data_IF_615196420714
#
_entry.id   IF_615196420714
#
_cell.length_a   1.000
_cell.length_b   1.000
_cell.length_c   1.000
_cell.angle_alpha   90.00
_cell.angle_beta   90.00
_cell.angle_gamma   90.00
#
_symmetry.space_group_name_H-M   'P 1'
#
loop_
_entity.id
_entity.type
_entity.pdbx_description
1 polymer ?
#
# COMPACT_ATOMS: atom_id res chain seq x y z
N UNK A 1 15.21 16.86 18.76
CA UNK A 1 14.47 16.33 19.28
C UNK A 1 12.76 16.31 18.68
N UNK A 2 12.13 14.81 17.81
CA UNK A 2 11.01 15.39 17.31
C UNK A 2 9.97 15.04 18.89
N UNK A 3 8.56 15.89 19.21
CA UNK A 3 7.97 16.31 19.86
C UNK A 3 7.01 14.62 19.98
N UNK A 4 7.45 13.63 21.34
CA UNK A 4 6.58 12.53 21.06
C UNK A 4 5.23 13.63 21.39
N UNK A 5 4.01 12.89 20.58
CA UNK A 5 2.86 13.79 20.59
C UNK A 5 2.09 13.25 21.73
N UNK A 6 1.41 14.27 22.49
CA UNK A 6 1.33 13.64 23.69
C UNK A 6 -0.22 13.03 23.50
N UNK A 7 -0.40 11.39 23.58
CA UNK A 7 -1.14 10.24 23.18
C UNK A 7 -2.98 10.82 23.81
N UNK A 8 -2.76 11.79 24.64
CA UNK A 8 -3.59 12.29 25.07
C UNK A 8 -4.02 13.05 24.72
N UNK A 9 -3.50 14.12 23.76
CA UNK A 9 -4.45 14.90 22.79
C UNK A 9 -5.40 14.50 21.22
N UNK A 10 -6.79 14.74 21.90
CA UNK A 10 -7.91 14.50 21.01
C UNK A 10 -7.59 14.33 19.12
N UNK A 11 -6.94 15.38 18.93
CA UNK A 11 -6.45 15.36 17.49
C UNK A 11 -5.69 14.34 17.03
N UNK A 12 -4.51 14.17 17.65
CA UNK A 12 -4.01 13.06 17.49
C UNK A 12 -4.58 11.93 17.51
N UNK A 13 -4.95 11.51 18.85
CA UNK A 13 -6.60 10.25 19.15
C UNK A 13 -7.03 10.00 17.72
N UNK A 14 -7.62 10.92 16.89
CA UNK A 14 -8.85 11.04 16.19
C UNK A 14 -7.95 10.85 14.90
N UNK A 15 -7.02 11.33 14.36
CA UNK A 15 -6.47 10.85 13.41
C UNK A 15 -5.62 9.78 13.20
N UNK A 16 -4.62 9.27 14.23
CA UNK A 16 -4.03 8.49 14.47
C UNK A 16 -5.24 7.22 14.51
N UNK A 17 -6.27 7.03 15.13
CA UNK A 17 -7.51 6.03 14.80
C UNK A 17 -8.32 5.86 13.71
N UNK A 18 -8.04 7.15 12.79
CA UNK A 18 -8.18 6.73 11.61
C UNK A 18 -7.53 6.59 10.31
N UNK A 19 -6.10 6.81 10.40
CA UNK A 19 -5.06 6.01 10.06
C UNK A 19 -4.86 4.57 9.95
N UNK A 20 -5.06 4.49 11.63
CA UNK A 20 -5.11 2.88 11.17
C UNK A 20 -6.31 1.88 11.19
N UNK A 21 -7.43 2.68 11.00
CA UNK A 21 -8.69 1.99 10.31
C UNK A 21 -8.20 1.68 8.97
N UNK A 22 -8.02 3.37 8.34
CA UNK A 22 -8.01 2.99 6.80
C UNK A 22 -6.87 2.15 6.32
N UNK A 23 -5.14 2.46 7.05
CA UNK A 23 -4.69 0.91 6.85
C UNK A 23 -4.92 -0.25 6.75
N UNK A 24 -5.93 -0.24 7.28
CA UNK A 24 -6.67 -2.26 7.83
C UNK A 24 -7.71 -1.92 6.95
N UNK A 25 -8.10 -1.38 6.31
CA UNK A 25 -9.21 -1.25 5.25
C UNK A 25 -8.18 -1.96 4.39
N UNK A 26 -6.92 -1.13 3.75
CA UNK A 26 -6.59 -1.21 2.44
C UNK A 26 -5.89 -2.98 2.73
N UNK A 27 -5.39 -3.04 3.82
CA UNK A 27 -4.83 -4.53 3.75
C UNK A 27 -5.76 -5.35 4.04
N UNK A 28 -6.92 -5.20 4.21
CA UNK A 28 -8.24 -6.01 3.65
C UNK A 28 -8.97 -6.23 2.45
N UNK A 29 -8.42 -5.35 1.92
CA UNK A 29 -8.88 -4.99 0.63
C UNK A 29 -7.83 -5.62 -0.66
N UNK A 30 -6.25 -5.66 -0.53
CA UNK A 30 -5.13 -6.42 -0.76
C UNK A 30 -6.02 -7.56 -0.78
N UNK A 31 -5.83 -8.24 0.61
CA UNK A 31 -6.91 -9.87 0.97
C UNK A 31 -7.46 -9.95 -0.42
N UNK A 32 -8.73 -9.48 -0.34
CA UNK A 32 -9.92 -9.59 -0.96
C UNK A 32 -9.19 -9.79 -2.78
N UNK A 33 -8.63 -8.72 -3.24
CA UNK A 33 -8.03 -8.67 -4.81
C UNK A 33 -7.44 -9.87 -4.88
N UNK A 34 -5.89 -10.24 -3.91
CA UNK A 34 -5.40 -11.17 -4.47
C UNK A 34 -5.93 -11.86 -4.31
N UNK A 35 -6.76 -12.48 -3.32
CA UNK A 35 -7.66 -13.96 -3.28
C UNK A 35 -8.33 -14.34 -4.66
N UNK A 36 -8.82 -13.18 -4.81
CA UNK A 36 -9.73 -13.40 -6.09
C UNK A 36 -8.88 -13.63 -7.35
N UNK A 37 -7.61 -13.07 -7.70
CA UNK A 37 -6.61 -13.60 -8.41
C UNK A 37 -5.60 -14.66 -8.57
N UNK A 38 -5.91 -15.35 -7.71
CA UNK A 38 -5.01 -17.11 -7.22
C UNK A 38 -5.25 -17.92 -8.17
N UNK A 39 -6.60 -17.72 -8.41
CA UNK A 39 -7.11 -18.76 -9.69
C UNK A 39 -6.88 -18.60 -10.97
N UNK A 40 -6.36 -17.15 -11.57
CA UNK A 40 -5.74 -16.87 -12.41
C UNK A 40 -4.46 -16.54 -12.70
N UNK A 41 -3.77 -16.42 -11.30
CA UNK A 41 -2.19 -16.58 -11.27
C UNK A 41 -1.32 -17.33 -12.84
N UNK A 42 -0.44 -16.36 -13.39
CA UNK A 42 0.13 -17.59 -14.51
C UNK A 42 0.96 -18.34 -14.74
N UNK A 43 1.71 -18.92 -13.48
CA UNK A 43 2.18 -19.52 -12.63
C UNK A 43 2.01 -20.23 -11.12
N UNK A 44 2.63 -21.69 -10.93
CA UNK A 44 2.09 -22.05 -9.57
C UNK A 44 3.07 -21.17 -9.02
N UNK A 45 4.27 -20.83 -8.85
CA UNK A 45 4.68 -19.89 -8.18
C UNK A 45 4.20 -18.60 -7.97
N UNK A 46 3.56 -17.75 -8.60
CA UNK A 46 2.84 -16.64 -8.14
C UNK A 46 1.55 -17.14 -7.76
N UNK A 47 0.57 -18.66 -7.81
CA UNK A 47 -0.42 -19.06 -6.88
C UNK A 47 -0.12 -19.40 -5.46
N UNK A 48 1.22 -19.63 -5.17
CA UNK A 48 1.78 -20.09 -4.27
C UNK A 48 2.07 -18.52 -3.00
N UNK A 49 2.67 -17.62 -3.83
CA UNK A 49 3.02 -16.84 -2.94
C UNK A 49 1.96 -15.37 -2.91
N UNK A 50 0.69 -15.85 -3.47
CA UNK A 50 -0.42 -14.76 -3.47
C UNK A 50 -1.34 -15.73 -2.52
N UNK A 51 -1.09 -17.14 -2.49
CA UNK A 51 -1.92 -17.32 -1.40
C UNK A 51 -1.22 -17.33 0.11
N UNK A 52 0.68 -17.10 -0.14
CA UNK A 52 0.96 -16.39 1.44
C UNK A 52 0.24 -15.15 1.86
N UNK A 53 0.67 -14.24 0.50
CA UNK A 53 0.37 -13.13 1.04
C UNK A 53 -1.26 -13.12 1.56
N UNK A 54 -2.56 -13.70 0.67
CA UNK A 54 -3.26 -13.60 1.83
C UNK A 54 -3.83 -14.10 3.18
N UNK A 55 -2.64 -15.11 3.49
CA UNK A 55 -2.56 -15.67 4.95
C UNK A 55 -2.01 -14.01 5.86
N UNK A 56 -0.99 -13.60 4.83
CA UNK A 56 -0.73 -12.36 5.77
C UNK A 56 -1.11 -11.56 5.86
N UNK A 57 -2.05 -10.76 5.00
CA UNK A 57 -2.67 -10.01 5.14
C UNK A 57 -4.18 -9.35 6.31
N UNK A 58 -4.44 -11.31 6.40
CA UNK A 58 -5.07 -11.62 6.75
C UNK A 58 -4.87 -11.91 8.44
N UNK A 59 -3.54 -11.63 8.81
CA UNK A 59 -3.02 -11.83 10.07
C UNK A 59 -2.75 -10.08 10.50
N UNK A 60 -2.37 -10.02 9.39
CA UNK A 60 -2.21 -8.03 9.51
C UNK A 60 -3.78 -7.53 10.09
N UNK A 61 -4.81 -7.81 9.51
CA UNK A 61 -5.96 -7.15 9.67
C UNK A 61 -6.42 -7.78 11.24
N UNK A 62 -6.03 -8.84 11.63
CA UNK A 62 -6.68 -9.49 12.57
C UNK A 62 -5.67 -8.34 13.97
N UNK A 63 -4.02 -8.24 13.83
CA UNK A 63 -3.21 -7.71 14.73
C UNK A 63 -3.98 -6.21 14.84
N UNK A 64 -4.22 -5.77 13.71
CA UNK A 64 -4.84 -3.97 13.75
C UNK A 64 -6.30 -4.09 14.60
N UNK A 65 -7.05 -4.94 14.03
CA UNK A 65 -8.46 -4.82 14.40
C UNK A 65 -8.58 -4.81 16.06
N UNK A 66 -7.40 -5.79 16.32
CA UNK A 66 -6.97 -6.02 17.61
C UNK A 66 -6.82 -4.85 18.64
N UNK A 67 -6.02 -4.00 18.09
CA UNK A 67 -4.93 -2.79 18.31
C UNK A 67 -6.20 -1.74 18.21
N UNK A 68 -6.88 -1.60 17.46
CA UNK A 68 -8.02 -0.52 16.69
C UNK A 68 -9.07 -0.67 18.24
N UNK A 69 -9.41 -1.65 18.71
CA UNK A 69 -10.31 -2.00 19.94
C UNK A 69 -9.79 -1.61 20.98
N UNK A 70 -8.37 -2.05 21.06
CA UNK A 70 -7.81 -1.40 22.72
C UNK A 70 -7.20 0.11 22.69
N UNK A 71 -7.24 0.82 21.21
CA UNK A 71 -6.89 2.09 21.05
C UNK A 71 -7.96 2.76 21.29
N UNK A 72 -9.02 2.07 21.42
CA UNK A 72 -10.44 2.47 21.14
C UNK A 72 -11.22 4.18 20.43
N UNK A 73 -10.49 3.63 19.25
CA UNK A 73 -11.10 5.03 18.02
C UNK A 73 -12.52 4.24 17.64
N UNK A 74 -12.65 5.81 17.35
CA UNK A 74 -14.30 5.17 15.72
C UNK A 74 -13.55 4.26 14.67
N UNK A 75 -14.34 3.24 14.55
CA UNK A 75 -13.85 1.61 13.61
C UNK A 75 -15.10 1.79 12.92
N UNK A 76 -15.40 2.98 12.26
CA UNK A 76 -16.33 3.34 10.92
C UNK A 76 -15.39 3.27 9.76
N UNK A 77 -16.14 2.41 8.55
CA UNK A 77 -15.10 2.22 7.66
C UNK A 77 -14.17 3.69 6.71
N UNK A 78 -13.29 3.74 6.92
CA UNK A 78 -12.92 4.90 6.07
C UNK A 78 -12.96 4.94 4.94
N UNK A 79 -13.24 3.84 3.40
CA UNK A 79 -13.67 3.47 2.51
C UNK A 79 -15.18 2.79 2.88
N UNK A 80 -16.27 3.71 2.12
CA UNK A 80 -17.59 2.60 2.54
C UNK A 80 -17.69 1.70 1.24
N UNK A 81 -19.05 0.94 1.50
CA UNK A 81 -19.20 -0.59 0.37
C UNK A 81 -19.02 -0.27 -0.89
N UNK A 82 -19.02 0.98 -1.57
CA UNK A 82 -18.82 1.84 -2.70
C UNK A 82 -17.71 1.54 -2.86
N UNK A 83 -16.91 2.05 -2.56
CA UNK A 83 -15.30 2.69 -2.61
C UNK A 83 -14.61 0.98 -2.57
N UNK A 84 -14.84 0.53 -1.72
CA UNK A 84 -14.76 -0.92 -1.12
C UNK A 84 -14.51 -1.49 -2.96
N UNK A 85 -16.10 -1.68 -3.67
CA UNK A 85 -16.15 -2.08 -4.17
C UNK A 85 -15.47 -1.85 -5.75
N UNK A 86 -15.23 -0.17 -5.82
CA UNK A 86 -14.93 0.25 -7.08
C UNK A 86 -13.03 -0.33 -6.85
N UNK A 87 -12.52 -0.39 -5.86
CA UNK A 87 -11.14 -1.05 -5.33
C UNK A 87 -11.18 -2.36 -6.14
N UNK A 88 -12.22 -3.14 -5.38
CA UNK A 88 -12.20 -4.53 -6.15
C UNK A 88 -11.77 -4.98 -7.54
N UNK A 89 -13.28 -3.82 -7.99
CA UNK A 89 -13.37 -3.87 -9.53
C UNK A 89 -12.27 -3.62 -10.32
N UNK A 90 -11.49 -2.37 -10.16
CA UNK A 90 -10.32 -2.18 -10.56
C UNK A 90 -9.59 -3.33 -10.62
N UNK A 91 -8.65 -3.88 -9.64
CA UNK A 91 -7.65 -5.01 -9.76
C UNK A 91 -8.24 -6.20 -10.48
N UNK A 92 -9.89 -6.43 -10.25
CA UNK A 92 -10.20 -7.61 -11.33
C UNK A 92 -10.63 -6.84 -13.07
N UNK A 93 -10.17 -6.50 -12.96
CA UNK A 93 -10.04 -5.41 -14.38
C UNK A 93 -8.40 -6.03 -15.14
N UNK A 94 -7.62 -5.72 -14.23
CA UNK A 94 -6.05 -5.36 -14.81
C UNK A 94 -5.80 -6.84 -15.53
N UNK A 95 -5.03 -6.52 -16.60
CA UNK A 95 -3.72 -7.74 -16.79
C UNK A 95 -3.03 -8.13 -15.73
N UNK A 96 -2.11 -8.77 -16.22
CA UNK A 96 -1.24 -9.94 -15.40
C UNK A 96 -0.25 -8.77 -14.46
N UNK A 97 0.69 -7.80 -15.82
CA UNK A 97 1.54 -6.79 -15.67
C UNK A 97 0.93 -5.54 -14.94
N UNK A 98 0.04 -5.33 -15.37
CA UNK A 98 -0.97 -3.93 -14.82
C UNK A 98 -1.46 -4.57 -13.44
N UNK A 99 -1.86 -5.80 -13.03
CA UNK A 99 -1.99 -6.20 -11.63
C UNK A 99 -0.61 -6.11 -10.29
N UNK A 100 0.53 -6.59 -11.58
CA UNK A 100 2.06 -6.45 -10.54
C UNK A 100 1.98 -5.37 -10.55
N UNK A 101 2.26 -4.09 -11.24
CA UNK A 101 2.33 -2.83 -11.25
C UNK A 101 1.34 -1.78 -10.11
N UNK A 102 0.26 -2.03 -9.96
CA UNK A 102 -0.55 -1.16 -9.36
C UNK A 102 -0.66 -2.00 -7.51
N UNK A 103 -0.78 -3.38 -7.53
CA UNK A 103 -0.89 -4.39 -6.23
C UNK A 103 0.69 -4.02 -5.46
N UNK A 104 1.79 -3.81 -6.53
CA UNK A 104 2.78 -4.59 -5.83
C UNK A 104 4.31 -2.72 -5.54
N UNK A 105 4.02 -2.65 -6.61
CA UNK A 105 4.48 -0.95 -6.83
C UNK A 105 3.83 -0.07 -6.59
N UNK A 106 2.56 0.21 -6.99
CA UNK A 106 1.75 0.98 -6.07
C UNK A 106 1.25 1.48 -4.72
N UNK A 107 0.57 0.09 -4.28
CA UNK A 107 -0.09 -0.26 -2.99
C UNK A 107 1.33 -0.64 -2.36
N UNK A 108 1.75 -1.66 -2.17
CA UNK A 108 2.52 -2.54 -1.47
C UNK A 108 3.54 -1.59 -1.16
N UNK A 109 4.44 -0.90 -2.13
CA UNK A 109 6.06 -0.40 -1.68
C UNK A 109 5.48 1.17 -2.00
N UNK A 110 4.92 1.70 -2.42
CA UNK A 110 4.72 3.41 -1.90
C UNK A 110 3.78 3.53 -0.72
N UNK A 111 2.56 2.23 -1.09
CA UNK A 111 1.66 3.13 0.54
C UNK A 111 2.33 2.44 1.78
N UNK A 112 3.38 1.31 1.53
CA UNK A 112 4.15 1.35 2.97
C UNK A 112 5.13 1.87 3.07
N UNK A 113 5.58 2.65 2.27
CA UNK A 113 6.82 3.78 2.10
C UNK A 113 5.80 4.89 3.19
N UNK A 114 4.48 5.10 2.79
CA UNK A 114 4.03 6.53 3.34
C UNK A 114 3.34 6.20 4.51
N UNK A 115 2.95 5.01 5.33
CA UNK A 115 2.94 4.70 6.02
C UNK A 115 4.51 4.38 6.97
N UNK A 116 5.80 3.87 6.38
CA UNK A 116 6.62 4.28 7.46
C UNK A 116 7.02 5.33 7.79
N UNK A 117 6.93 6.48 6.93
CA UNK A 117 6.90 7.92 7.71
C UNK A 117 6.10 8.30 8.75
N UNK A 118 5.01 7.35 8.95
CA UNK A 118 3.90 7.90 10.11
C UNK A 118 4.44 6.99 11.41
N UNK A 119 5.12 5.98 11.45
CA UNK A 119 5.53 5.12 12.02
C UNK A 119 6.32 5.94 13.47
N UNK A 120 7.48 6.49 13.09
CA UNK A 120 7.55 7.73 14.36
C UNK A 120 7.32 8.12 15.05
N UNK A 121 6.21 8.31 14.14
CA UNK A 121 4.74 10.21 14.97
C UNK A 121 3.95 8.94 15.74
N UNK A 122 3.73 7.26 15.81
CA UNK A 122 3.04 6.21 16.06
C UNK A 122 3.23 6.48 17.76
N UNK A 123 2.08 6.22 18.80
CA UNK A 123 1.96 5.76 20.22
C UNK A 123 3.08 4.17 19.99
N UNK A 124 3.20 4.04 21.09
CA UNK A 124 3.82 2.59 21.07
C UNK A 124 3.16 1.63 20.78
N UNK A 125 2.15 1.17 21.01
CA UNK A 125 1.24 -0.12 21.02
C UNK A 125 0.66 -0.12 19.31
N UNK A 126 0.73 0.85 18.96
CA UNK A 126 0.34 1.21 17.35
C UNK A 126 1.56 0.86 16.63
N UNK A 127 2.82 1.36 16.87
CA UNK A 127 4.14 1.09 16.62
C UNK A 127 4.72 -0.57 16.27
N UNK A 128 4.07 -0.95 17.57
CA UNK A 128 3.75 -2.72 17.77
C UNK A 128 3.05 -3.32 16.84
N UNK A 129 2.19 -2.91 16.68
CA UNK A 129 0.85 -3.40 15.41
C UNK A 129 1.12 -3.93 14.25
N UNK A 130 1.87 -2.58 13.81
CA UNK A 130 2.13 -2.09 12.49
C UNK A 130 3.33 -2.78 12.41
N UNK A 131 4.56 -3.51 13.26
CA UNK A 131 5.47 -4.07 12.88
C UNK A 131 5.51 -5.75 11.76
N UNK A 132 4.78 -6.49 12.36
CA UNK A 132 4.55 -7.57 11.28
C UNK A 132 3.99 -7.19 10.37
N UNK A 133 2.75 -6.38 10.23
CA UNK A 133 2.90 -5.78 8.69
C UNK A 133 4.07 -5.25 7.74
N UNK A 134 4.72 -4.38 8.08
CA UNK A 134 5.47 -3.66 7.45
C UNK A 134 6.76 -5.04 7.37
N UNK A 135 7.11 -5.65 8.16
CA UNK A 135 7.96 -6.73 7.88
C UNK A 135 7.29 -7.71 6.37
N UNK A 136 6.14 -7.91 6.62
CA UNK A 136 5.80 -9.08 5.30
C UNK A 136 5.45 -7.76 4.34
N UNK A 137 5.48 -6.75 4.40
CA UNK A 137 5.40 -6.08 2.87
C UNK A 137 6.89 -5.61 2.56
N UNK A 138 8.06 -6.27 3.25
CA UNK A 138 8.89 -6.60 2.36
C UNK A 138 9.51 -7.27 1.38
N UNK A 139 8.75 -8.50 1.66
CA UNK A 139 8.39 -10.21 0.73
C UNK A 139 7.52 -9.29 -0.34
N UNK A 140 6.54 -8.77 0.00
CA UNK A 140 5.41 -8.68 -0.82
C UNK A 140 5.76 -7.81 -1.80
N UNK A 141 6.29 -6.73 -2.04
CA UNK A 141 7.62 -5.94 -2.30
C UNK A 141 8.32 -6.26 -3.25
N UNK A 142 8.82 -7.00 -2.67
CA UNK A 142 10.16 -8.08 -3.37
C UNK A 142 9.84 -8.81 -4.17
N UNK A 143 8.56 -9.92 -4.09
CA UNK A 143 7.94 -10.79 -4.93
C UNK A 143 7.83 -9.63 -6.24
N UNK A 144 6.72 -8.75 -5.80
CA UNK A 144 6.12 -7.89 -7.21
C UNK A 144 7.09 -7.42 -7.85
N UNK A 145 8.06 -6.73 -7.89
CA UNK A 145 8.93 -6.47 -8.36
C UNK A 145 9.86 -7.49 -9.23
N UNK A 146 10.02 -8.22 -8.81
CA UNK A 146 10.68 -9.76 -9.30
C UNK A 146 9.85 -10.31 -10.40
N UNK A 147 8.71 -10.31 -9.81
CA UNK A 147 7.85 -10.87 -11.46
C UNK A 147 7.69 -9.61 -12.25
N UNK A 148 7.18 -8.74 -11.99
CA UNK A 148 7.43 -7.21 -12.78
C UNK A 148 8.76 -7.33 -14.06
N UNK A 149 9.71 -7.38 -13.38
CA UNK A 149 10.87 -7.65 -13.99
C UNK A 149 10.82 -8.85 -15.01
N UNK A 150 10.49 -9.83 -14.96
CA UNK A 150 10.38 -10.71 -15.42
C UNK A 150 9.33 -11.09 -16.99
N UNK A 151 8.15 -9.89 -16.22
CA UNK A 151 7.29 -9.90 -17.24
C UNK A 151 7.88 -8.75 -18.34
N UNK A 152 8.47 -7.76 -17.95
CA UNK A 152 9.34 -6.40 -18.39
C UNK A 152 9.94 -7.07 -19.73
N UNK A 153 10.48 -8.39 -19.41
CA UNK A 153 12.16 -9.23 -19.90
C UNK A 153 11.28 -9.34 -21.15
N UNK A 154 10.15 -10.23 -21.04
CA UNK A 154 9.10 -10.95 -22.28
C UNK A 154 8.81 -10.06 -23.44
N UNK A 155 8.42 -8.73 -23.19
CA UNK A 155 8.42 -7.95 -24.21
C UNK A 155 9.58 -7.39 -24.91
N UNK A 156 9.17 -6.72 -26.00
CA UNK A 156 10.61 -5.72 -26.64
C UNK A 156 11.18 -4.61 -25.46
N UNK A 157 12.67 -4.10 -26.57
CA UNK A 157 12.80 -3.58 -25.27
C UNK A 157 12.58 -2.05 -25.11
N UNK A 158 11.89 -1.81 -26.48
CA UNK A 158 10.96 -0.41 -26.97
C UNK A 158 9.55 -0.59 -26.39
N UNK A 159 8.71 -1.71 -26.06
CA UNK A 159 7.52 -1.61 -25.39
C UNK A 159 7.54 -1.99 -23.76
N UNK A 160 8.63 -2.61 -23.59
CA UNK A 160 8.86 -2.74 -21.91
C UNK A 160 9.44 -0.92 -21.74
N UNK A 161 10.13 -0.18 -21.54
CA UNK A 161 10.31 1.21 -21.53
C UNK A 161 8.94 2.15 -22.10
N UNK A 162 7.97 1.82 -23.18
CA UNK A 162 6.58 2.29 -23.32
C UNK A 162 5.58 2.04 -21.95
N UNK A 163 5.67 0.60 -21.48
CA UNK A 163 5.51 0.38 -20.37
C UNK A 163 5.56 0.89 -18.80
N UNK A 164 6.84 0.99 -19.01
CA UNK A 164 7.55 1.67 -17.34
C UNK A 164 7.11 3.23 -17.29
N UNK A 165 6.78 4.33 -18.31
CA UNK A 165 6.25 5.55 -19.32
C UNK A 165 4.66 5.70 -18.56
N UNK A 166 3.81 4.36 -18.97
CA UNK A 166 2.51 3.99 -18.02
C UNK A 166 2.60 4.57 -16.31
N UNK A 167 3.13 3.78 -16.00
CA UNK A 167 3.42 3.32 -14.45
C UNK A 167 3.81 4.91 -14.11
N UNK A 168 3.81 6.10 -14.23
CA UNK A 168 3.83 6.90 -13.67
C UNK A 168 2.68 7.27 -13.46
N UNK A 169 1.31 7.87 -14.66
CA UNK A 169 0.21 7.61 -14.87
C UNK A 169 -0.67 7.05 -14.37
N UNK A 170 -0.41 5.50 -13.37
CA UNK A 170 -1.08 4.94 -13.35
C UNK A 170 -0.97 4.95 -11.36
N UNK A 171 -0.33 5.32 -11.48
CA UNK A 171 0.03 6.08 -10.14
C UNK A 171 -0.59 7.27 -9.12
N UNK A 172 -0.68 8.59 -10.43
CA UNK A 172 -1.42 9.41 -10.40
C UNK A 172 -3.01 8.64 -10.57
N UNK A 173 -3.43 7.95 -11.11
CA UNK A 173 -5.03 7.05 -10.48
C UNK A 173 -5.21 7.06 -9.81
N UNK A 174 -4.30 6.00 -9.21
CA UNK A 174 -4.32 5.68 -7.76
C UNK A 174 -4.51 6.34 -6.49
N UNK A 175 -3.47 7.68 -7.01
CA UNK A 175 -3.78 8.93 -6.23
C UNK A 175 -5.52 9.60 -5.91
N UNK A 176 -5.58 9.57 -7.18
CA UNK A 176 -6.30 9.93 -7.99
C UNK A 176 -8.39 9.48 -7.07
N UNK A 177 -7.97 8.19 -7.16
CA UNK A 177 -8.76 7.08 -6.75
C UNK A 177 -8.89 7.43 -5.00
N UNK A 178 -7.81 7.07 -4.47
CA UNK A 178 -7.95 7.41 -3.08
C UNK A 178 -8.15 8.78 -2.92
N UNK A 179 -7.85 9.93 -3.52
CA UNK A 179 -8.33 11.35 -2.68
C UNK A 179 -9.75 11.58 -3.20
N UNK A 180 -9.73 11.21 -4.42
CA UNK A 180 -11.70 11.00 -4.68
C UNK A 180 -12.55 10.95 -4.16
N UNK A 181 -12.11 10.05 -2.71
CA UNK A 181 -12.98 9.38 -2.32
C UNK A 181 -13.34 10.65 -0.39
N UNK A 182 -12.46 11.79 -0.56
CA UNK A 182 -13.31 12.72 0.21
C UNK A 182 -12.60 12.72 1.44
N UNK A 183 -11.75 11.21 1.54
CA UNK A 183 -10.64 11.52 2.58
C UNK A 183 -9.49 12.55 2.67
N UNK A 184 -9.83 13.73 3.74
CA UNK A 184 -8.60 14.30 4.40
C UNK A 184 -7.12 13.81 4.94
N UNK A 185 -6.37 13.09 3.87
CA UNK A 185 -5.17 12.36 4.60
C UNK A 185 -4.52 13.36 4.76
N UNK A 186 -4.38 14.92 3.87
CA UNK A 186 -2.80 15.48 4.43
C UNK A 186 -3.46 16.04 5.83
N UNK A 187 -4.59 16.41 6.40
CA UNK A 187 -5.25 16.65 7.34
C UNK A 187 -4.83 15.63 8.28
N UNK A 188 -4.60 14.58 8.47
CA UNK A 188 -4.48 13.20 9.39
C UNK A 188 -3.31 13.21 9.55
N UNK A 189 -2.52 13.13 8.69
CA UNK A 189 -0.89 13.27 8.26
C UNK A 189 -0.61 14.78 9.51
N UNK A 190 -0.76 15.40 9.24
CA UNK A 190 -0.65 16.88 9.71
C UNK A 190 -1.16 16.95 11.34
N UNK A 191 -2.43 16.61 11.68
CA UNK A 191 -2.61 16.47 13.16
C UNK A 191 -1.83 15.20 13.97
N UNK A 192 -0.89 14.03 13.18
CA UNK A 192 -0.39 13.16 13.64
C UNK A 192 1.19 13.87 13.88
N UNK A 193 1.65 14.71 13.44
CA UNK A 193 2.57 15.66 13.42
C UNK A 193 3.40 15.28 12.42
N UNK A 194 3.08 14.83 10.50
CA UNK A 194 3.64 14.31 9.99
C UNK A 194 3.66 15.64 8.82
N UNK A 195 4.84 15.69 8.05
CA UNK A 195 4.95 17.09 7.03
C UNK A 195 4.22 15.98 6.06
N UNK A 196 3.30 16.54 5.46
CA UNK A 196 2.59 15.89 4.38
C UNK A 196 3.30 16.33 2.86
N UNK A 197 3.98 17.10 2.72
CA UNK A 197 4.44 17.54 1.47
C UNK A 197 6.10 16.10 1.77
N UNK A 198 6.54 16.63 2.77
CA UNK A 198 7.67 15.89 3.17
C UNK A 198 7.22 14.12 2.54
N UNK A 199 6.57 13.77 3.13
CA UNK A 199 5.94 12.02 2.73
C UNK A 199 5.35 12.03 1.13
N UNK A 200 5.13 12.96 0.57
CA UNK A 200 4.92 12.88 -0.80
C UNK A 200 6.37 13.19 -1.51
N UNK A 201 6.91 14.11 -0.91
CA UNK A 201 8.48 14.03 -1.80
C UNK A 201 8.87 12.30 -1.47
N UNK A 202 9.19 11.86 -0.22
CA UNK A 202 9.93 10.41 -0.17
C UNK A 202 8.93 9.75 -0.87
N UNK A 203 7.99 8.99 -1.04
CA UNK A 203 7.16 8.64 -1.92
C UNK A 203 7.68 8.62 -3.08
N UNK A 204 7.31 10.10 -3.75
CA UNK A 204 7.98 10.34 -5.56
C UNK A 204 9.45 10.25 -5.16
N UNK A 205 10.19 9.93 -4.46
CA UNK A 205 11.65 9.46 -4.72
C UNK A 205 11.76 8.06 -4.79
N UNK A 206 11.14 7.12 -3.77
CA UNK A 206 10.99 5.98 -3.69
C UNK A 206 10.42 5.41 -5.46
N UNK A 207 9.55 5.89 -5.76
CA UNK A 207 8.72 5.93 -7.29
C UNK A 207 9.75 5.62 -7.88
N UNK A 208 10.58 7.12 -8.05
CA UNK A 208 11.68 7.31 -9.01
C UNK A 208 12.88 5.73 -9.03
N UNK A 209 13.28 5.71 -7.63
CA UNK A 209 14.38 4.70 -7.39
C UNK A 209 13.89 3.08 -8.32
N UNK A 210 12.26 2.84 -8.11
CA UNK A 210 11.62 1.54 -8.22
C UNK A 210 12.32 1.93 -10.14
N UNK A 211 11.37 2.70 -11.15
CA UNK A 211 11.60 3.17 -12.10
C UNK A 211 13.21 2.74 -12.58
N UNK A 212 13.70 3.61 -12.20
CA UNK A 212 15.17 3.38 -12.21
C UNK A 212 15.97 2.04 -12.55
N UNK A 213 15.55 1.25 -11.50
CA UNK A 213 15.55 -0.28 -10.86
C UNK A 213 15.46 -1.25 -12.21
N UNK A 214 14.13 -1.05 -12.56
CA UNK A 214 12.94 -1.89 -13.77
C UNK A 214 13.97 -1.17 -14.92
N UNK A 215 14.25 0.19 -15.41
CA UNK A 215 14.86 0.89 -16.87
C UNK A 215 16.24 -0.14 -17.22
N UNK A 216 17.11 -0.20 -15.54
CA UNK A 216 18.43 -0.27 -15.99
C UNK A 216 18.41 -2.08 -16.36
N UNK A 217 17.62 -2.93 -15.68
CA UNK A 217 17.85 -4.24 -16.42
C UNK A 217 17.02 -4.22 -17.66
N UNK A 218 16.20 -3.43 -17.82
CA UNK A 218 15.85 -3.95 -19.73
C UNK A 218 17.30 -3.42 -20.25
N UNK A 219 18.32 -2.45 -19.98
CA UNK A 219 19.60 -2.45 -20.56
C UNK A 219 20.47 -3.11 -20.53
N UNK A 220 20.65 -4.12 -19.75
CA UNK A 220 21.74 -5.35 -19.45
C UNK A 220 21.40 -6.00 -20.54
#
# INVERSE_FOLDING_TARGET
MKQNQDITDKNYRVAMGRLLVMYTQVDYLIMRAVAERIADAPDDESRLFMAKQVGDESKHVRIQQEWIKKFGTDDTPVFNEIQQELFLAHFRSLTWLDFLTDMYVCIEALGGEAVEQIVPMADPGTRESLKIPLQDEIDHVAFGLEKLHDELEKLSEAESYAYLKTIESRLDFLDDTLHGMGIDVPGMFKAVGADYQKVVDTVMFRRQQILESLARSIAA
#
